data_IF_893591627556
#
_entry.id   IF_893591627556
#
_cell.length_a   1.000
_cell.length_b   1.000
_cell.length_c   1.000
_cell.angle_alpha   90.00
_cell.angle_beta   90.00
_cell.angle_gamma   90.00
#
_symmetry.space_group_name_H-M   'P 1'
#
loop_
_entity.id
_entity.type
_entity.pdbx_description
1 polymer ?
#
# COMPACT_ATOMS: atom_id res chain seq x y z
N UNK A 1 -110.03 3.21 -66.48
CA UNK A 1 -109.06 2.45 -65.48
C UNK A 1 -108.35 3.38 -64.29
N UNK A 2 -108.15 3.06 -63.29
CA UNK A 2 -106.90 3.67 -62.16
C UNK A 2 -105.87 4.49 -62.88
N UNK A 3 -105.27 5.43 -62.68
CA UNK A 3 -104.94 5.78 -61.49
C UNK A 3 -104.67 7.22 -61.60
N UNK A 4 -105.16 8.03 -60.66
CA UNK A 4 -104.52 8.53 -58.77
C UNK A 4 -103.24 9.49 -59.04
N UNK A 5 -103.24 10.48 -57.91
CA UNK A 5 -104.13 11.03 -57.45
C UNK A 5 -103.72 12.28 -56.73
N UNK A 6 -104.26 13.01 -55.91
CA UNK A 6 -104.09 14.41 -55.10
C UNK A 6 -102.88 15.26 -55.41
N UNK A 7 -102.79 16.75 -55.25
CA UNK A 7 -103.70 17.59 -54.95
C UNK A 7 -102.87 17.97 -53.38
N UNK A 8 -102.92 19.04 -53.15
CA UNK A 8 -103.26 20.27 -53.50
C UNK A 8 -102.96 21.64 -52.35
N UNK A 9 -103.41 22.49 -53.15
CA UNK A 9 -103.40 23.99 -51.96
C UNK A 9 -102.53 25.15 -51.89
N UNK A 10 -102.41 26.49 -52.01
CA UNK A 10 -103.06 27.27 -52.12
C UNK A 10 -102.75 28.72 -52.18
N UNK A 11 -102.56 29.36 -53.67
CA UNK A 11 -103.47 30.68 -54.05
C UNK A 11 -103.71 31.83 -52.74
N UNK A 12 -103.58 33.11 -52.93
CA UNK A 12 -103.70 34.01 -54.12
C UNK A 12 -102.27 34.94 -53.74
N UNK A 13 -102.47 36.43 -54.26
CA UNK A 13 -103.16 37.44 -54.45
C UNK A 13 -102.96 38.27 -55.52
N UNK A 14 -103.57 38.99 -56.30
CA UNK A 14 -103.15 40.05 -57.77
C UNK A 14 -102.71 41.34 -56.73
N UNK A 15 -101.52 42.26 -57.83
CA UNK A 15 -101.42 42.25 -59.08
C UNK A 15 -100.70 43.64 -59.14
N UNK A 16 -100.26 43.58 -60.76
CA UNK A 16 -100.33 45.01 -61.94
C UNK A 16 -100.33 46.25 -61.57
N UNK A 17 -99.93 47.33 -62.95
CA UNK A 17 -98.76 46.77 -63.59
C UNK A 17 -98.40 48.70 -64.03
N UNK A 18 -96.79 48.42 -63.88
CA UNK A 18 -96.06 49.27 -64.53
C UNK A 18 -96.57 51.14 -64.63
N UNK A 19 -95.84 51.90 -65.92
CA UNK A 19 -94.29 51.97 -66.38
C UNK A 19 -93.25 52.95 -66.41
N UNK A 20 -92.20 52.29 -66.61
CA UNK A 20 -91.07 52.52 -67.53
C UNK A 20 -89.88 54.14 -67.09
N UNK A 21 -88.77 54.11 -66.89
CA UNK A 21 -88.44 55.19 -68.02
C UNK A 21 -86.98 54.78 -67.99
N UNK A 22 -85.99 55.51 -68.70
CA UNK A 22 -84.68 54.69 -69.43
C UNK A 22 -83.26 55.44 -68.54
N UNK A 23 -82.14 54.49 -69.28
CA UNK A 23 -81.27 54.18 -68.47
C UNK A 23 -80.36 55.62 -68.37
N UNK A 24 -79.25 56.12 -67.69
CA UNK A 24 -78.68 57.06 -67.58
C UNK A 24 -77.10 56.68 -67.79
N UNK A 25 -76.48 57.27 -68.54
CA UNK A 25 -74.70 56.55 -68.88
C UNK A 25 -73.82 56.95 -67.54
N UNK A 26 -73.78 55.63 -67.00
CA UNK A 26 -72.72 56.01 -65.93
C UNK A 26 -71.71 56.52 -66.27
N UNK A 27 -70.86 57.09 -64.94
CA UNK A 27 -69.82 57.60 -64.76
C UNK A 27 -68.24 56.40 -64.50
N UNK A 28 -67.25 56.34 -65.48
CA UNK A 28 -66.41 55.39 -65.08
C UNK A 28 -65.92 56.34 -63.35
N UNK A 29 -65.98 54.93 -62.58
CA UNK A 29 -64.98 55.43 -61.06
C UNK A 29 -63.97 55.85 -61.02
N UNK A 30 -62.73 56.60 -60.29
CA UNK A 30 -61.79 56.69 -59.68
C UNK A 30 -61.43 55.39 -59.77
N UNK A 31 -59.44 55.25 -60.39
CA UNK A 31 -58.66 54.14 -59.42
C UNK A 31 -58.58 54.42 -58.15
N UNK A 32 -58.53 52.91 -57.29
CA UNK A 32 -58.36 53.31 -55.95
C UNK A 32 -56.59 53.81 -56.01
N UNK A 33 -56.27 54.25 -54.79
CA UNK A 33 -55.19 55.35 -54.72
C UNK A 33 -54.46 53.79 -53.90
N UNK A 34 -53.19 53.65 -54.38
CA UNK A 34 -52.50 52.43 -53.62
C UNK A 34 -52.44 52.88 -52.36
N UNK A 35 -51.97 51.72 -51.09
CA UNK A 35 -52.50 51.62 -49.97
C UNK A 35 -50.72 52.73 -49.81
N UNK A 36 -50.66 53.42 -48.78
CA UNK A 36 -49.52 53.83 -48.36
C UNK A 36 -49.12 52.76 -47.50
N UNK A 37 -47.58 53.27 -48.27
CA UNK A 37 -46.07 51.84 -47.29
C UNK A 37 -46.20 51.84 -46.09
N UNK A 38 -45.91 50.47 -45.35
CA UNK A 38 -45.87 50.99 -44.08
C UNK A 38 -44.86 52.03 -43.55
N UNK A 39 -45.16 51.86 -42.44
CA UNK A 39 -43.66 52.54 -41.50
C UNK A 39 -42.60 51.99 -40.86
N UNK A 40 -43.05 50.92 -40.39
CA UNK A 40 -42.30 50.29 -40.00
C UNK A 40 -43.10 48.62 -39.96
N UNK A 41 -41.97 47.19 -40.17
CA UNK A 41 -42.50 46.41 -39.61
C UNK A 41 -43.31 46.09 -38.30
N UNK A 42 -44.16 44.94 -38.54
CA UNK A 42 -44.96 44.55 -37.37
C UNK A 42 -44.21 43.47 -36.69
N UNK A 43 -44.94 43.24 -35.34
CA UNK A 43 -44.53 42.72 -33.77
C UNK A 43 -44.10 40.98 -34.49
N UNK A 44 -45.30 40.65 -35.24
CA UNK A 44 -45.40 39.27 -35.90
C UNK A 44 -43.96 39.10 -37.41
N UNK A 45 -43.51 40.23 -37.75
CA UNK A 45 -42.35 39.81 -38.49
C UNK A 45 -41.01 39.46 -38.08
N UNK A 46 -41.19 40.92 -36.81
CA UNK A 46 -39.92 40.59 -35.90
C UNK A 46 -40.20 39.90 -35.15
N UNK A 47 -40.88 39.23 -34.53
CA UNK A 47 -40.96 38.18 -33.77
C UNK A 47 -40.51 36.93 -34.40
N UNK A 48 -41.34 36.20 -35.41
CA UNK A 48 -40.69 35.46 -36.80
C UNK A 48 -39.11 35.29 -37.45
N UNK A 49 -38.70 36.56 -37.63
CA UNK A 49 -37.58 36.83 -37.86
C UNK A 49 -36.56 36.67 -36.50
N UNK A 50 -36.82 36.79 -36.00
CA UNK A 50 -35.86 36.47 -33.99
C UNK A 50 -36.40 35.00 -33.69
N UNK A 51 -37.32 34.27 -34.19
CA UNK A 51 -37.70 33.14 -33.90
C UNK A 51 -36.89 32.30 -34.69
N UNK A 52 -36.28 32.92 -36.00
CA UNK A 52 -35.65 32.03 -36.87
C UNK A 52 -34.28 32.05 -36.77
N UNK A 53 -34.11 33.38 -36.77
CA UNK A 53 -32.46 33.75 -36.17
C UNK A 53 -31.89 33.33 -34.78
N UNK A 54 -32.80 32.79 -33.58
CA UNK A 54 -31.97 32.31 -32.23
C UNK A 54 -32.11 30.82 -32.52
N UNK A 55 -31.65 30.04 -33.65
CA UNK A 55 -31.53 28.93 -33.43
C UNK A 55 -32.58 27.91 -32.08
N UNK A 56 -33.39 28.18 -32.52
CA UNK A 56 -34.48 27.88 -30.91
C UNK A 56 -34.33 26.80 -30.04
N UNK A 57 -33.69 26.95 -28.72
CA UNK A 57 -33.98 26.17 -27.74
C UNK A 57 -35.04 25.25 -27.60
N UNK A 58 -35.45 24.21 -27.17
CA UNK A 58 -36.29 23.26 -27.31
C UNK A 58 -36.43 23.52 -26.22
N UNK A 59 -36.20 23.91 -25.03
CA UNK A 59 -36.63 24.16 -23.19
C UNK A 59 -37.49 25.48 -23.57
N UNK A 60 -37.53 26.13 -24.15
CA UNK A 60 -38.63 27.35 -24.14
C UNK A 60 -39.54 27.96 -25.62
N UNK A 61 -40.47 28.79 -24.98
CA UNK A 61 -41.24 29.29 -26.35
C UNK A 61 -41.28 31.11 -26.32
N UNK A 62 -41.33 31.49 -27.20
CA UNK A 62 -41.84 32.71 -27.81
C UNK A 62 -42.76 33.01 -26.77
N UNK A 63 -43.06 34.16 -25.92
CA UNK A 63 -43.79 35.33 -25.63
C UNK A 63 -44.09 37.13 -25.74
N UNK A 64 -43.93 37.32 -24.89
CA UNK A 64 -43.98 39.11 -25.44
C UNK A 64 -43.01 39.55 -26.45
N UNK A 65 -43.49 40.28 -27.37
CA UNK A 65 -42.18 41.33 -28.29
C UNK A 65 -42.42 43.25 -27.63
N UNK A 66 -41.33 43.50 -27.19
CA UNK A 66 -40.89 44.88 -26.91
C UNK A 66 -40.26 45.54 -27.82
N UNK A 67 -40.47 46.36 -28.66
CA UNK A 67 -39.35 46.94 -29.85
C UNK A 67 -39.46 48.11 -29.13
N UNK A 68 -38.33 48.82 -29.72
CA UNK A 68 -37.99 50.34 -29.49
C UNK A 68 -38.58 51.25 -30.60
N UNK A 69 -38.75 52.27 -30.20
CA UNK A 69 -38.97 53.64 -31.48
C UNK A 69 -37.73 53.17 -32.47
N UNK A 70 -37.95 53.22 -33.81
CA UNK A 70 -37.33 53.17 -35.48
C UNK A 70 -36.70 54.28 -35.22
N UNK A 71 -35.30 54.24 -35.41
CA UNK A 71 -34.16 54.92 -35.69
C UNK A 71 -34.33 54.53 -37.41
N UNK A 72 -34.63 56.12 -37.83
CA UNK A 72 -34.58 56.27 -39.18
C UNK A 72 -33.14 56.45 -39.79
N UNK A 73 -32.83 55.50 -40.80
CA UNK A 73 -31.36 55.72 -40.97
C UNK A 73 -31.37 56.85 -42.46
N UNK A 74 -30.32 57.23 -43.34
CA UNK A 74 -30.20 58.41 -44.33
C UNK A 74 -31.13 57.71 -45.67
N UNK A 75 -31.10 56.21 -45.66
CA UNK A 75 -31.31 55.07 -47.12
C UNK A 75 -32.80 54.65 -47.00
N UNK A 76 -33.86 55.37 -46.40
CA UNK A 76 -34.88 54.99 -46.21
C UNK A 76 -35.03 53.38 -45.26
N UNK A 77 -33.71 53.08 -44.46
CA UNK A 77 -33.72 51.83 -43.68
C UNK A 77 -34.68 52.64 -42.18
N UNK A 78 -34.82 51.56 -41.31
CA UNK A 78 -35.13 51.69 -40.07
C UNK A 78 -34.39 50.74 -39.42
N UNK A 79 -33.49 51.33 -38.54
CA UNK A 79 -32.66 50.83 -37.25
C UNK A 79 -33.70 50.60 -36.02
N UNK A 80 -33.49 49.44 -35.23
CA UNK A 80 -34.47 48.66 -34.20
C UNK A 80 -33.43 47.92 -33.41
N UNK A 81 -34.11 48.18 -32.04
CA UNK A 81 -33.74 46.86 -30.84
C UNK A 81 -34.87 46.29 -30.55
N UNK A 82 -35.01 45.38 -30.34
CA UNK A 82 -36.45 44.42 -29.68
C UNK A 82 -36.00 43.16 -28.97
N UNK A 83 -36.39 43.47 -27.35
CA UNK A 83 -36.55 42.36 -26.46
C UNK A 83 -37.67 41.44 -27.00
N UNK A 84 -37.61 40.16 -27.21
CA UNK A 84 -38.16 38.89 -26.80
C UNK A 84 -38.35 38.28 -25.81
N UNK A 85 -39.38 38.25 -25.24
CA UNK A 85 -39.57 37.40 -23.58
C UNK A 85 -39.88 35.68 -23.98
N UNK A 86 -38.72 35.01 -23.92
CA UNK A 86 -39.44 33.48 -24.09
C UNK A 86 -39.62 33.00 -22.33
N UNK A 87 -40.23 32.40 -22.82
CA UNK A 87 -41.25 31.71 -21.56
C UNK A 87 -40.72 29.73 -21.60
N UNK A 88 -40.19 29.40 -20.53
CA UNK A 88 -39.87 28.53 -20.49
C UNK A 88 -41.19 27.27 -19.93
N UNK A 89 -40.78 26.15 -21.24
CA UNK A 89 -41.88 25.46 -21.51
C UNK A 89 -42.46 24.35 -20.21
N UNK A 90 -41.02 23.74 -19.32
CA UNK A 90 -41.52 22.75 -17.98
C UNK A 90 -40.47 22.95 -17.25
N UNK A 91 -40.21 22.47 -16.25
CA UNK A 91 -39.24 22.79 -15.16
C UNK A 91 -37.78 21.74 -15.61
N UNK A 92 -36.71 22.67 -15.11
CA UNK A 92 -35.52 22.13 -15.94
C UNK A 92 -34.42 22.13 -14.58
N UNK A 93 -34.07 21.22 -14.15
CA UNK A 93 -32.71 20.45 -13.25
C UNK A 93 -31.44 20.28 -13.78
N UNK A 94 -30.56 21.12 -12.41
CA UNK A 94 -29.25 20.53 -13.24
C UNK A 94 -28.90 18.79 -12.39
N UNK A 95 -28.13 18.51 -12.59
CA UNK A 95 -27.74 16.99 -12.13
C UNK A 95 -26.50 17.60 -11.65
N UNK A 96 -26.60 17.46 -9.81
CA UNK A 96 -25.62 17.58 -8.96
C UNK A 96 -24.99 16.15 -8.20
N UNK A 97 -24.06 16.32 -7.50
CA UNK A 97 -23.44 15.53 -6.58
C UNK A 97 -24.00 15.70 -5.80
N UNK A 98 -24.75 14.51 -4.51
CA UNK A 98 -25.38 14.59 -2.99
C UNK A 98 -24.79 16.17 -2.28
N UNK A 99 -26.05 16.69 -2.05
CA UNK A 99 -25.28 17.76 -0.74
C UNK A 99 -24.24 17.93 -0.15
N UNK A 100 -23.50 19.00 0.07
CA UNK A 100 -22.37 19.10 0.82
C UNK A 100 -22.52 18.96 2.53
N UNK A 101 -23.98 18.65 2.84
CA UNK A 101 -24.51 19.06 3.67
C UNK A 101 -24.22 17.51 4.46
N UNK A 102 -24.14 16.06 3.25
CA UNK A 102 -24.18 14.59 3.60
C UNK A 102 -22.10 14.58 3.83
N UNK A 103 -21.30 15.20 3.71
CA UNK A 103 -20.37 15.57 3.76
C UNK A 103 -19.67 15.45 5.57
N UNK A 104 -20.44 15.50 6.51
CA UNK A 104 -20.39 14.79 8.01
C UNK A 104 -20.71 13.68 8.12
N UNK A 105 -21.66 12.87 7.73
CA UNK A 105 -21.85 11.70 7.40
C UNK A 105 -21.30 10.70 6.64
N UNK A 106 -20.35 10.95 5.66
CA UNK A 106 -19.27 10.74 5.08
C UNK A 106 -17.81 10.14 6.12
N UNK A 107 -17.83 11.73 6.49
CA UNK A 107 -17.11 11.63 7.66
C UNK A 107 -17.12 10.40 8.72
N UNK A 108 -18.38 10.26 9.26
CA UNK A 108 -18.44 9.24 9.92
C UNK A 108 -18.73 7.92 10.01
N UNK A 109 -18.79 7.66 8.62
CA UNK A 109 -18.87 6.74 7.85
C UNK A 109 -17.02 6.06 7.55
N UNK A 110 -16.39 6.97 7.07
CA UNK A 110 -15.15 7.02 6.81
C UNK A 110 -14.30 6.50 8.25
N UNK A 111 -14.44 7.30 9.46
CA UNK A 111 -14.13 6.57 10.85
C UNK A 111 -14.13 5.29 10.79
N UNK A 112 -15.44 4.93 11.34
CA UNK A 112 -15.37 3.41 10.99
C UNK A 112 -14.95 2.62 10.24
N UNK A 113 -15.30 2.61 9.13
CA UNK A 113 -14.86 2.07 7.80
C UNK A 113 -12.98 1.64 8.12
N UNK A 114 -12.18 3.02 8.33
CA UNK A 114 -10.70 2.76 8.67
C UNK A 114 -10.39 2.10 9.96
N UNK A 115 -11.02 2.57 10.65
CA UNK A 115 -11.02 1.89 12.27
C UNK A 115 -11.03 -0.05 11.93
N UNK A 116 -12.56 -0.46 11.61
CA UNK A 116 -11.89 -2.37 11.37
C UNK A 116 -11.30 -2.56 10.07
N UNK A 117 -10.57 -1.77 9.45
CA UNK A 117 -9.72 -1.76 8.29
C UNK A 117 -8.22 -1.99 8.71
N UNK A 118 -7.83 -1.68 10.32
CA UNK A 118 -6.86 -1.46 10.83
C UNK A 118 -6.09 -2.58 9.97
N UNK A 119 -4.70 -3.10 9.94
CA UNK A 119 -4.07 -3.84 10.25
C UNK A 119 -3.71 -4.64 11.61
N UNK A 120 -3.74 -6.13 11.56
CA UNK A 120 -3.61 -6.51 13.00
C UNK A 120 -1.91 -6.12 13.99
N UNK A 121 -0.90 -5.43 13.62
CA UNK A 121 -0.03 -4.86 14.20
C UNK A 121 -0.45 -3.92 14.85
N UNK A 122 -1.26 -2.88 14.66
CA UNK A 122 -2.22 -1.89 15.49
C UNK A 122 -2.90 -2.34 16.55
N UNK A 123 -3.44 -3.65 16.54
CA UNK A 123 -4.21 -4.29 17.54
C UNK A 123 -2.97 -4.97 18.84
N UNK A 124 -2.04 -5.10 17.82
CA UNK A 124 -0.81 -5.92 18.80
C UNK A 124 -0.18 -5.29 19.45
N UNK A 125 0.35 -3.34 18.86
CA UNK A 125 0.85 -2.48 19.45
C UNK A 125 -0.21 -2.01 20.74
N UNK A 126 -1.45 -1.52 20.12
CA UNK A 126 -2.76 -1.64 21.52
C UNK A 126 -2.14 -2.52 22.84
N UNK A 127 -2.27 -3.28 22.83
CA UNK A 127 -2.09 -4.73 23.34
C UNK A 127 -0.28 -4.80 24.27
N UNK A 128 0.24 -4.09 23.39
CA UNK A 128 1.56 -3.99 24.28
C UNK A 128 2.79 -4.76 23.33
N UNK A 129 2.34 -5.46 22.11
CA UNK A 129 3.43 -5.78 21.69
C UNK A 129 4.09 -5.04 21.38
N UNK A 130 5.99 -5.38 21.41
CA UNK A 130 7.46 -4.64 20.76
C UNK A 130 7.34 -4.87 19.60
N UNK A 131 7.68 -4.14 18.72
CA UNK A 131 8.01 -3.94 17.00
C UNK A 131 8.18 -5.25 16.58
N UNK A 132 9.49 -6.18 17.59
CA UNK A 132 9.94 -7.24 17.18
C UNK A 132 9.43 -8.57 17.37
N UNK A 133 8.47 -8.36 17.91
CA UNK A 133 7.58 -9.55 18.02
C UNK A 133 6.76 -9.52 17.04
N UNK A 134 6.17 -8.54 16.28
CA UNK A 134 5.35 -8.18 15.61
C UNK A 134 6.06 -8.23 13.21
N UNK A 135 5.25 -9.47 13.06
CA UNK A 135 5.58 -10.18 11.58
C UNK A 135 5.45 -9.26 10.80
N UNK A 136 5.91 -8.94 9.30
CA UNK A 136 5.64 -8.62 7.94
C UNK A 136 4.32 -9.13 7.81
N UNK A 137 3.34 -10.22 7.93
CA UNK A 137 1.99 -10.30 7.71
C UNK A 137 1.54 -10.29 8.81
N UNK A 138 1.63 -9.87 10.15
CA UNK A 138 0.81 -8.65 10.57
C UNK A 138 0.33 -7.23 10.41
N UNK A 139 1.51 -7.21 9.38
CA UNK A 139 1.34 -5.69 9.59
C UNK A 139 0.83 -4.91 7.73
N UNK A 140 0.64 -6.65 7.40
CA UNK A 140 0.01 -6.44 5.70
C UNK A 140 -1.90 -5.79 5.90
N UNK A 141 -2.01 -5.27 5.33
CA UNK A 141 -3.63 -4.70 5.36
C UNK A 141 -4.43 -5.65 4.79
N UNK A 142 -5.42 -5.63 5.69
CA UNK A 142 -6.48 -7.05 5.48
C UNK A 142 -7.59 -6.50 5.18
N UNK A 143 -8.33 -6.94 3.61
CA UNK A 143 -9.80 -6.02 3.37
C UNK A 143 -11.11 -6.24 4.29
N UNK A 144 -11.95 -5.75 4.67
CA UNK A 144 -12.93 -5.99 5.01
C UNK A 144 -13.15 -7.23 4.76
N UNK A 145 -13.81 -8.11 5.46
CA UNK A 145 -15.16 -9.48 5.37
C UNK A 145 -16.15 -8.96 4.78
N UNK A 146 -16.82 -9.54 4.51
CA UNK A 146 -17.68 -9.54 3.19
C UNK A 146 -19.00 -8.51 3.60
N UNK A 147 -19.07 -8.96 5.21
CA UNK A 147 -20.70 -8.96 6.53
C UNK A 147 -20.02 -7.00 6.22
N UNK A 148 -19.46 -6.71 6.23
CA UNK A 148 -18.65 -5.56 6.74
C UNK A 148 -18.67 -4.43 4.78
N UNK A 149 -18.11 -5.22 4.28
CA UNK A 149 -17.53 -4.54 2.82
C UNK A 149 -18.78 -4.44 2.16
N UNK A 150 -20.12 -5.37 2.33
CA UNK A 150 -21.23 -4.70 1.15
C UNK A 150 -21.75 -3.70 1.84
N UNK A 151 -22.24 -3.67 3.38
CA UNK A 151 -23.05 -2.21 4.13
C UNK A 151 -21.88 -0.97 3.96
N UNK A 152 -20.33 -1.39 3.76
CA UNK A 152 -19.88 -0.20 3.06
C UNK A 152 -19.74 0.19 2.18
N UNK A 153 -20.10 -0.47 1.14
CA UNK A 153 -20.34 -0.03 -0.01
C UNK A 153 -21.81 0.46 -0.49
N UNK A 154 -22.84 0.08 0.13
CA UNK A 154 -24.19 0.79 0.18
C UNK A 154 -24.23 2.40 0.53
N UNK A 155 -23.33 1.95 2.07
CA UNK A 155 -22.73 3.55 2.81
C UNK A 155 -22.36 4.34 1.70
N UNK A 156 -21.61 3.76 1.12
CA UNK A 156 -20.95 4.44 -0.18
C UNK A 156 -21.25 5.01 -1.05
N UNK A 157 -22.61 4.36 -2.16
CA UNK A 157 -23.16 4.64 -2.77
C UNK A 157 -24.43 5.72 -2.77
N UNK A 158 -25.17 5.46 -1.19
CA UNK A 158 -25.87 6.23 -1.13
C UNK A 158 -25.23 7.89 -0.54
N UNK A 159 -23.97 8.11 -0.47
CA UNK A 159 -23.21 9.46 -0.70
C UNK A 159 -22.59 9.88 -1.39
N UNK A 160 -22.27 8.90 -2.66
CA UNK A 160 -21.84 9.22 -3.92
C UNK A 160 -23.02 9.75 -5.32
N UNK A 161 -24.13 9.09 -4.62
CA UNK A 161 -25.32 9.46 -5.71
C UNK A 161 -25.67 10.26 -6.25
N UNK A 162 -26.08 10.79 -7.85
CA UNK A 162 -26.06 11.67 -8.70
C UNK A 162 -27.72 12.54 -8.06
N UNK A 163 -27.91 13.49 -7.56
CA UNK A 163 -29.54 13.96 -7.21
C UNK A 163 -29.80 15.16 -8.58
N UNK A 164 -30.89 15.30 -9.04
CA UNK A 164 -31.29 15.99 -9.87
C UNK A 164 -32.00 17.76 -9.03
N UNK A 165 -31.72 18.89 -9.17
CA UNK A 165 -32.07 19.88 -8.23
C UNK A 165 -33.14 20.91 -9.34
N UNK A 166 -33.94 21.36 -9.23
CA UNK A 166 -34.88 21.91 -9.63
C UNK A 166 -33.88 23.15 -9.93
N UNK A 167 -33.69 23.92 -10.88
CA UNK A 167 -32.80 25.71 -11.04
C UNK A 167 -33.99 25.92 -11.90
N UNK A 168 -34.67 25.84 -12.87
CA UNK A 168 -35.82 26.74 -14.03
C UNK A 168 -37.08 26.05 -13.42
N UNK A 169 -38.57 27.05 -13.01
CA UNK A 169 -39.52 26.22 -13.37
C UNK A 169 -40.39 27.26 -14.75
N UNK A 170 -41.40 26.13 -15.03
CA UNK A 170 -41.94 26.13 -16.18
C UNK A 170 -42.71 27.32 -15.77
N UNK A 171 -42.99 28.93 -16.88
CA UNK A 171 -43.61 29.28 -16.76
C UNK A 171 -42.58 30.91 -16.70
N UNK A 172 -41.21 30.55 -16.19
CA UNK A 172 -39.98 31.54 -15.67
C UNK A 172 -40.23 32.18 -17.34
N UNK A 173 -39.42 33.38 -16.97
CA UNK A 173 -39.14 33.66 -18.22
C UNK A 173 -37.28 34.64 -18.53
N UNK A 174 -37.22 34.25 -19.93
CA UNK A 174 -35.91 34.39 -20.02
C UNK A 174 -35.94 35.29 -21.36
N UNK A 175 -35.16 36.77 -21.36
CA UNK A 175 -35.03 37.64 -22.01
C UNK A 175 -34.11 37.46 -23.26
N UNK A 176 -34.35 37.74 -24.47
CA UNK A 176 -33.17 37.74 -25.63
C UNK A 176 -33.43 38.83 -26.40
N UNK A 177 -32.58 39.45 -26.20
CA UNK A 177 -31.93 41.34 -27.31
C UNK A 177 -32.05 40.96 -27.95
N UNK A 178 -32.18 41.73 -29.48
CA UNK A 178 -31.50 41.93 -30.53
C UNK A 178 -31.72 43.04 -31.26
N UNK A 179 -30.47 43.75 -32.15
CA UNK A 179 -30.38 45.11 -32.97
C UNK A 179 -30.45 44.25 -34.41
N UNK A 180 -31.18 45.02 -35.09
CA UNK A 180 -31.79 44.78 -36.66
C UNK A 180 -31.71 46.43 -37.78
N UNK A 181 -31.50 46.35 -38.75
CA UNK A 181 -32.12 47.19 -39.33
C UNK A 181 -32.72 46.36 -40.99
N UNK A 182 -34.33 46.70 -40.92
CA UNK A 182 -35.21 46.66 -41.67
C UNK A 182 -35.27 48.04 -43.01
N UNK A 183 -35.70 47.33 -44.00
CA UNK A 183 -35.99 48.19 -45.16
C UNK A 183 -37.02 47.16 -45.68
N UNK A 184 -38.17 48.45 -46.60
CA UNK A 184 -38.93 48.11 -47.41
C UNK A 184 -39.11 48.09 -48.65
N UNK A 185 -39.07 46.87 -49.21
CA UNK A 185 -38.79 46.66 -50.62
C UNK A 185 -39.55 45.18 -51.24
N UNK A 186 -39.92 45.84 -52.34
CA UNK A 186 -40.89 45.24 -53.41
C UNK A 186 -42.63 44.31 -52.58
N UNK A 187 -42.75 45.38 -51.53
CA UNK A 187 -43.96 45.34 -50.70
C UNK A 187 -43.50 44.52 -49.47
N UNK A 188 -42.36 43.97 -49.18
CA UNK A 188 -41.97 42.87 -47.95
C UNK A 188 -41.04 43.75 -47.40
N UNK A 189 -40.91 43.78 -45.78
CA UNK A 189 -39.92 43.97 -44.78
C UNK A 189 -38.42 43.44 -44.86
N UNK A 190 -37.42 43.53 -45.40
CA UNK A 190 -36.60 43.04 -45.55
C UNK A 190 -35.35 43.04 -44.61
N UNK A 191 -34.95 42.07 -43.68
CA UNK A 191 -34.54 42.25 -42.19
C UNK A 191 -32.87 42.12 -42.46
N UNK A 192 -31.92 42.79 -41.82
CA UNK A 192 -30.19 42.68 -42.13
C UNK A 192 -29.71 43.13 -41.10
N UNK A 193 -28.04 43.28 -40.86
CA UNK A 193 -27.08 43.33 -39.68
C UNK A 193 -27.85 42.97 -38.57
N UNK A 194 -28.96 41.71 -38.55
CA UNK A 194 -29.53 41.04 -36.94
C UNK A 194 -28.02 40.70 -36.37
N UNK A 195 -28.38 41.41 -35.40
CA UNK A 195 -27.40 40.66 -34.04
C UNK A 195 -28.79 40.76 -32.68
N UNK A 196 -28.21 38.97 -32.27
CA UNK A 196 -29.08 38.61 -31.59
C UNK A 196 -28.52 37.85 -30.21
N UNK A 197 -28.48 38.25 -29.26
CA UNK A 197 -27.92 38.06 -27.34
C UNK A 197 -28.72 37.05 -27.18
N UNK A 198 -28.86 35.60 -27.43
CA UNK A 198 -29.30 34.28 -26.44
C UNK A 198 -28.68 33.36 -26.24
N UNK A 199 -28.19 34.52 -25.36
CA UNK A 199 -26.88 33.42 -24.44
C UNK A 199 -27.30 32.62 -23.05
N UNK A 200 -28.16 33.63 -22.80
CA UNK A 200 -29.37 33.43 -21.66
C UNK A 200 -30.58 32.28 -22.18
N UNK A 201 -30.59 32.19 -23.16
CA UNK A 201 -31.03 31.33 -23.95
C UNK A 201 -30.56 29.89 -24.19
N UNK A 202 -29.47 30.20 -24.54
CA UNK A 202 -28.90 28.95 -24.59
C UNK A 202 -28.18 28.20 -23.08
N UNK A 203 -27.90 28.66 -22.30
CA UNK A 203 -27.67 28.57 -20.76
C UNK A 203 -29.04 27.54 -20.06
N UNK A 204 -30.01 27.28 -21.16
CA UNK A 204 -30.90 26.76 -20.53
C UNK A 204 -30.64 25.13 -21.20
N UNK A 205 -30.00 24.99 -21.72
CA UNK A 205 -29.67 23.57 -22.62
C UNK A 205 -28.66 23.34 -22.14
N UNK A 206 -28.21 23.42 -20.92
CA UNK A 206 -27.39 22.88 -19.89
C UNK A 206 -28.23 21.95 -18.89
N UNK A 207 -29.39 22.33 -18.56
CA UNK A 207 -30.35 21.68 -17.59
C UNK A 207 -30.93 20.05 -18.81
N UNK A 208 -31.47 19.30 -17.16
CA UNK A 208 -32.35 18.24 -17.92
C UNK A 208 -33.81 18.99 -17.73
N UNK A 209 -34.63 18.61 -19.12
CA UNK A 209 -36.21 18.90 -18.81
C UNK A 209 -36.68 17.50 -17.91
N UNK A 210 -37.87 18.34 -17.48
CA UNK A 210 -38.70 17.11 -16.29
C UNK A 210 -39.11 15.99 -17.01
N UNK A 211 -39.51 15.87 -18.42
CA UNK A 211 -39.67 15.20 -19.53
C UNK A 211 -38.67 14.26 -20.27
N UNK A 212 -37.64 14.70 -19.71
CA UNK A 212 -36.23 13.82 -19.96
C UNK A 212 -35.74 13.10 -18.89
N UNK A 213 -36.03 13.38 -17.34
CA UNK A 213 -35.85 12.90 -16.10
C UNK A 213 -35.94 11.19 -16.34
N UNK A 214 -35.32 10.39 -15.82
CA UNK A 214 -35.22 8.89 -14.65
C UNK A 214 -36.71 9.03 -14.29
N UNK A 215 -37.59 8.30 -15.05
CA UNK A 215 -38.46 7.67 -13.72
C UNK A 215 -38.16 7.07 -12.22
N UNK A 216 -38.46 7.88 -11.37
CA UNK A 216 -38.10 7.89 -10.05
C UNK A 216 -36.64 8.24 -9.66
N UNK A 217 -36.57 9.64 -10.58
CA UNK A 217 -35.48 10.17 -10.22
C UNK A 217 -35.39 10.98 -8.76
N UNK A 218 -34.02 11.17 -8.76
CA UNK A 218 -33.86 11.80 -7.16
C UNK A 218 -33.53 13.18 -6.95
N UNK A 219 -34.84 13.67 -6.92
CA UNK A 219 -35.21 15.10 -6.87
C UNK A 219 -34.67 15.44 -5.49
N UNK A 220 -33.79 16.90 -6.05
CA UNK A 220 -33.29 17.21 -4.55
C UNK A 220 -34.51 18.31 -3.42
N UNK A 221 -35.56 17.67 -2.51
CA UNK A 221 -36.16 18.40 -2.08
C UNK A 221 -35.69 18.36 -0.23
N UNK A 222 -36.29 19.17 0.52
CA UNK A 222 -35.77 19.31 1.98
C UNK A 222 -36.36 17.64 2.42
N UNK A 223 -37.36 17.05 2.05
CA UNK A 223 -37.29 16.05 2.89
C UNK A 223 -36.76 14.57 2.26
N UNK A 224 -36.70 14.96 0.91
CA UNK A 224 -35.31 13.88 0.00
C UNK A 224 -34.07 13.87 1.40
N UNK A 225 -33.66 15.54 1.13
CA UNK A 225 -32.38 16.17 2.03
C UNK A 225 -32.84 14.91 3.52
N UNK A 226 -33.32 15.22 4.32
CA UNK A 226 -34.16 14.47 5.98
C UNK A 226 -34.03 12.91 5.75
N UNK A 227 -35.22 12.48 4.73
CA UNK A 227 -35.08 11.34 4.07
C UNK A 227 -33.55 10.28 4.24
N UNK A 228 -32.57 10.67 3.20
CA UNK A 228 -31.33 10.31 3.11
C UNK A 228 -30.49 10.85 4.54
N UNK A 229 -30.64 11.91 5.09
CA UNK A 229 -29.98 11.69 6.06
C UNK A 229 -30.41 10.72 6.92
N UNK A 230 -31.10 10.69 7.24
CA UNK A 230 -31.98 9.86 8.47
C UNK A 230 -31.26 8.16 7.93
N UNK A 231 -31.88 8.04 6.74
CA UNK A 231 -31.28 6.09 5.71
C UNK A 231 -29.71 6.08 6.11
N UNK A 232 -28.73 7.52 5.55
CA UNK A 232 -27.40 7.05 6.09
C UNK A 232 -27.37 6.78 7.98
N UNK A 233 -27.96 7.76 8.95
CA UNK A 233 -27.25 7.26 10.35
C UNK A 233 -27.81 6.19 10.70
N UNK A 234 -28.78 5.52 9.82
CA UNK A 234 -29.09 4.28 10.45
C UNK A 234 -28.34 3.12 9.86
N UNK A 235 -27.93 3.64 9.02
CA UNK A 235 -27.14 2.57 8.09
C UNK A 235 -25.50 2.47 8.60
N UNK A 236 -25.23 3.37 9.12
CA UNK A 236 -23.83 3.91 10.20
C UNK A 236 -24.12 3.11 11.48
N UNK A 237 -25.60 3.01 11.83
CA UNK A 237 -25.48 2.55 13.51
C UNK A 237 -25.18 1.02 12.83
N UNK A 238 -26.50 0.02 11.92
CA UNK A 238 -25.88 -0.81 11.85
C UNK A 238 -24.54 -1.54 11.68
N UNK A 239 -23.65 -0.57 10.51
CA UNK A 239 -22.27 -0.64 10.25
C UNK A 239 -21.78 -0.73 11.53
N UNK A 240 -22.28 0.05 12.83
CA UNK A 240 -20.90 0.05 14.16
C UNK A 240 -21.48 -1.24 14.89
N UNK A 241 -22.90 -1.75 14.67
CA UNK A 241 -23.12 -2.77 15.42
C UNK A 241 -22.84 -4.04 14.95
N UNK A 242 -21.97 -4.53 13.70
CA UNK A 242 -21.70 -5.08 13.26
C UNK A 242 -19.98 -5.33 13.10
N UNK A 243 -19.25 -3.77 13.49
CA UNK A 243 -18.31 -4.00 13.13
C UNK A 243 -17.79 -3.74 14.63
N UNK A 244 -18.16 -3.43 15.73
CA UNK A 244 -17.85 -3.55 17.31
C UNK A 244 -17.65 -4.97 17.52
N UNK A 245 -17.94 -6.42 17.39
CA UNK A 245 -17.70 -7.14 17.65
C UNK A 245 -16.61 -7.64 17.00
N UNK A 246 -16.61 -7.30 15.86
CA UNK A 246 -15.41 -7.78 15.02
C UNK A 246 -14.14 -7.19 15.31
N UNK A 247 -13.73 -6.15 15.63
CA UNK A 247 -13.08 -5.64 16.40
C UNK A 247 -12.62 -5.87 17.61
N UNK A 248 -13.43 -6.18 18.64
CA UNK A 248 -13.38 -6.82 19.73
C UNK A 248 -12.38 -8.17 19.47
N UNK A 249 -13.10 -8.96 18.64
CA UNK A 249 -12.44 -10.13 18.29
C UNK A 249 -10.81 -10.33 17.69
N UNK A 250 -10.79 -9.65 17.19
CA UNK A 250 -9.47 -8.65 16.84
C UNK A 250 -8.47 -8.53 17.90
N UNK A 251 -8.83 -8.03 18.70
CA UNK A 251 -8.33 -7.31 20.27
C UNK A 251 -8.04 -8.41 20.95
N UNK A 252 -9.31 -9.41 21.30
CA UNK A 252 -8.58 -10.73 22.08
C UNK A 252 -8.06 -11.55 21.43
N UNK A 253 -7.95 -11.83 19.88
CA UNK A 253 -7.29 -12.66 19.01
C UNK A 253 -5.71 -11.85 19.58
N UNK A 254 -5.01 -10.82 19.27
CA UNK A 254 -4.34 -9.93 19.34
C UNK A 254 -3.45 -9.76 20.86
N UNK A 255 -4.48 -10.11 21.56
CA UNK A 255 -4.03 -10.59 23.11
C UNK A 255 -3.20 -12.18 23.66
N UNK A 256 -4.33 -13.13 22.58
CA UNK A 256 -4.08 -14.32 22.73
C UNK A 256 -2.18 -14.70 21.34
N UNK A 257 -2.72 -14.25 20.52
CA UNK A 257 -1.01 -14.27 19.64
C UNK A 257 -0.09 -13.52 20.36
N UNK A 258 -0.24 -12.41 21.39
CA UNK A 258 0.75 -11.88 22.00
C UNK A 258 1.68 -12.40 23.30
N UNK A 259 0.24 -13.80 23.96
CA UNK A 259 0.60 -14.65 24.53
C UNK A 259 1.63 -15.72 24.52
N UNK A 260 1.08 -15.89 23.09
CA UNK A 260 2.10 -16.88 22.06
C UNK A 260 3.40 -16.67 21.60
N UNK A 261 4.09 -15.15 21.34
CA UNK A 261 4.94 -14.55 21.13
C UNK A 261 5.98 -14.41 22.07
N UNK A 262 5.55 -13.90 23.73
CA UNK A 262 5.86 -14.42 24.71
C UNK A 262 6.07 -15.95 25.18
N UNK A 263 5.28 -16.41 25.16
CA UNK A 263 6.03 -17.62 25.50
C UNK A 263 6.96 -18.57 24.67
N UNK A 264 7.17 -18.21 23.13
CA UNK A 264 7.64 -18.69 22.61
C UNK A 264 9.11 -18.19 22.48
N UNK A 265 9.45 -16.61 23.02
CA UNK A 265 10.27 -15.93 22.98
C UNK A 265 11.03 -16.56 24.12
N UNK A 266 10.19 -16.64 25.82
CA UNK A 266 10.59 -17.27 26.79
C UNK A 266 11.15 -18.64 26.34
N UNK A 267 10.69 -19.17 25.79
CA UNK A 267 11.30 -20.88 25.16
C UNK A 267 13.23 -20.76 24.35
N UNK A 268 12.71 -20.45 23.77
CA UNK A 268 13.88 -19.87 23.10
C UNK A 268 14.74 -19.14 23.79
N UNK A 269 14.59 -17.70 24.64
CA UNK A 269 16.11 -17.99 25.42
C UNK A 269 16.05 -18.61 27.04
N UNK A 270 15.48 -19.84 26.98
CA UNK A 270 15.17 -20.61 27.97
C UNK A 270 16.37 -21.57 27.15
N UNK A 271 15.99 -21.64 25.89
CA UNK A 271 17.14 -22.87 24.97
C UNK A 271 18.41 -22.18 24.79
N UNK A 272 18.71 -20.80 24.83
CA UNK A 272 20.15 -20.25 24.11
C UNK A 272 20.71 -20.28 25.85
N UNK A 273 20.24 -19.89 27.12
CA UNK A 273 20.77 -20.36 27.59
C UNK A 273 20.88 -21.77 28.28
N UNK A 274 20.43 -22.52 28.17
CA UNK A 274 20.55 -24.27 28.56
C UNK A 274 21.65 -24.75 27.85
N UNK A 275 21.32 -24.09 26.05
CA UNK A 275 23.00 -24.24 25.19
C UNK A 275 24.29 -23.40 25.86
N UNK A 276 23.90 -22.71 26.11
CA UNK A 276 25.36 -21.67 26.73
C UNK A 276 25.87 -21.46 28.12
N UNK A 277 25.30 -22.74 28.76
CA UNK A 277 25.19 -23.64 30.09
C UNK A 277 26.21 -24.78 29.80
N UNK A 278 25.58 -25.24 28.54
CA UNK A 278 25.79 -26.82 28.51
C UNK A 278 27.46 -26.63 27.88
N UNK A 279 27.54 -25.88 26.78
CA UNK A 279 28.90 -25.31 26.28
C UNK A 279 30.32 -24.85 27.48
N UNK A 280 29.72 -23.87 28.81
CA UNK A 280 30.78 -23.69 29.46
C UNK A 280 30.51 -25.01 30.14
N UNK A 281 29.87 -25.37 30.41
CA UNK A 281 30.25 -27.13 31.23
C UNK A 281 31.14 -27.64 30.72
N UNK A 282 30.98 -28.40 29.38
CA UNK A 282 31.93 -28.77 28.80
C UNK A 282 33.27 -27.86 28.18
N UNK A 283 33.12 -26.60 28.37
CA UNK A 283 34.40 -26.07 28.40
C UNK A 283 35.50 -26.44 29.39
N UNK A 284 34.61 -26.09 30.88
CA UNK A 284 35.26 -26.60 32.17
C UNK A 284 35.42 -27.97 32.45
N UNK A 285 35.18 -28.71 32.02
CA UNK A 285 35.23 -29.95 32.17
C UNK A 285 36.86 -30.68 30.93
N UNK A 286 36.57 -29.70 29.62
CA UNK A 286 38.14 -30.46 29.16
C UNK A 286 39.08 -29.35 29.65
N UNK A 287 39.14 -28.25 30.18
CA UNK A 287 39.99 -27.57 31.03
C UNK A 287 40.68 -28.25 32.21
N UNK A 288 39.51 -29.42 32.70
CA UNK A 288 39.83 -29.59 33.95
C UNK A 288 40.71 -31.02 33.42
N UNK A 289 40.15 -31.79 32.35
CA UNK A 289 41.04 -32.98 31.94
C UNK A 289 42.62 -32.50 31.06
N UNK A 290 42.74 -31.14 30.89
CA UNK A 290 44.12 -30.85 30.57
C UNK A 290 44.85 -30.59 32.08
N UNK A 291 44.37 -29.94 32.74
CA UNK A 291 45.09 -29.73 33.87
C UNK A 291 45.29 -30.85 34.26
N UNK A 292 44.69 -32.19 34.71
CA UNK A 292 44.85 -33.35 35.14
C UNK A 292 45.64 -34.21 34.56
N UNK A 293 46.02 -34.36 33.01
CA UNK A 293 47.28 -34.15 31.89
C UNK A 293 48.25 -34.01 32.38
N UNK A 294 49.07 -32.83 32.60
CA UNK A 294 49.83 -32.01 33.13
C UNK A 294 49.80 -31.59 34.51
N UNK A 295 49.34 -32.39 35.00
CA UNK A 295 49.93 -32.28 36.97
C UNK A 295 50.91 -33.07 37.03
N UNK A 296 51.59 -32.42 37.93
CA UNK A 296 53.07 -33.05 38.75
C UNK A 296 52.65 -34.76 38.68
N UNK A 297 53.93 -35.28 38.93
CA UNK A 297 54.00 -36.65 38.74
C UNK A 297 53.28 -37.50 37.34
N UNK A 298 53.22 -36.97 36.02
CA UNK A 298 52.80 -37.32 35.03
C UNK A 298 53.42 -38.07 34.17
N UNK A 299 53.82 -39.50 33.77
CA UNK A 299 54.24 -39.53 33.04
C UNK A 299 53.16 -39.93 31.25
N UNK A 300 54.06 -39.18 30.37
CA UNK A 300 53.78 -39.57 29.24
C UNK A 300 54.63 -40.30 28.05
N UNK A 301 54.81 -41.44 27.65
CA UNK A 301 55.48 -42.08 26.82
C UNK A 301 55.14 -42.33 24.94
N UNK A 302 55.59 -42.44 24.32
CA UNK A 302 55.55 -42.95 22.95
C UNK A 302 57.17 -42.77 21.94
N UNK A 303 56.67 -42.40 20.46
CA UNK A 303 57.69 -42.55 19.68
C UNK A 303 57.72 -40.93 19.14
N UNK A 304 58.88 -40.57 18.75
CA UNK A 304 59.48 -39.82 17.53
C UNK A 304 59.47 -40.17 16.13
N UNK A 305 59.34 -39.72 15.43
CA UNK A 305 59.68 -39.93 13.51
C UNK A 305 60.17 -38.81 12.74
N UNK A 306 61.10 -39.08 11.97
CA UNK A 306 61.61 -38.33 10.96
C UNK A 306 62.28 -39.23 9.62
N UNK A 307 61.62 -39.22 8.26
CA UNK A 307 61.70 -39.77 7.07
C UNK A 307 61.76 -41.21 7.41
N UNK A 308 62.94 -41.94 7.86
CA UNK A 308 62.83 -43.43 7.91
C UNK A 308 63.76 -43.65 9.35
N UNK A 309 63.87 -42.37 9.89
CA UNK A 309 64.10 -42.87 11.27
C UNK A 309 63.21 -42.52 12.63
N UNK A 310 63.15 -43.57 13.47
CA UNK A 310 62.39 -43.54 14.69
C UNK A 310 62.85 -43.54 16.19
N UNK A 311 62.18 -43.37 17.08
CA UNK A 311 62.94 -43.39 18.71
C UNK A 311 61.70 -43.20 19.66
N UNK A 312 62.18 -44.30 20.69
CA UNK A 312 60.99 -43.89 21.64
C UNK A 312 61.66 -42.46 22.69
N UNK A 313 60.17 -42.43 23.37
CA UNK A 313 60.31 -40.86 24.00
C UNK A 313 59.84 -41.24 25.37
N UNK A 314 59.87 -40.46 26.28
CA UNK A 314 59.68 -40.08 27.44
C UNK A 314 59.08 -38.98 28.23
N UNK A 315 58.17 -38.55 28.34
CA UNK A 315 57.84 -36.80 28.99
C UNK A 315 57.67 -37.14 30.56
N UNK A 316 58.28 -36.66 31.38
CA UNK A 316 57.96 -36.75 32.84
C UNK A 316 57.53 -35.30 33.17
N UNK A 317 56.37 -35.20 33.98
CA UNK A 317 56.23 -33.55 34.64
C UNK A 317 56.17 -33.79 36.01
N UNK A 318 57.90 -33.26 36.39
CA UNK A 318 57.65 -32.89 37.91
C UNK A 318 56.95 -32.25 38.66
N UNK A 319 56.75 -30.84 38.72
CA UNK A 319 56.03 -29.66 38.96
C UNK A 319 55.21 -29.23 37.67
N UNK A 320 54.01 -29.11 38.30
CA UNK A 320 52.61 -28.32 37.57
C UNK A 320 52.39 -27.13 38.05
N UNK A 321 51.77 -26.10 37.76
CA UNK A 321 51.72 -24.85 38.31
C UNK A 321 50.20 -24.09 37.21
N UNK A 322 49.23 -24.35 37.79
CA UNK A 322 47.90 -23.77 37.14
C UNK A 322 47.88 -22.10 37.57
N UNK A 323 47.42 -21.61 36.26
CA UNK A 323 46.94 -20.12 36.20
C UNK A 323 45.69 -19.88 35.62
N UNK A 324 45.23 -19.07 35.43
CA UNK A 324 43.73 -18.41 34.74
C UNK A 324 43.64 -19.45 33.41
N UNK A 325 44.23 -19.24 32.67
CA UNK A 325 43.97 -19.53 31.41
C UNK A 325 45.36 -20.49 30.54
N UNK A 326 46.33 -20.53 31.65
CA UNK A 326 47.25 -21.84 30.86
C UNK A 326 48.06 -22.80 32.39
N UNK A 327 48.33 -24.06 31.79
CA UNK A 327 48.98 -24.60 33.40
C UNK A 327 50.58 -24.10 32.50
N UNK A 328 51.63 -23.98 33.43
CA UNK A 328 52.67 -24.15 32.98
C UNK A 328 53.50 -25.36 34.19
N UNK A 329 54.64 -25.91 33.36
CA UNK A 329 55.18 -27.36 34.26
C UNK A 329 56.57 -27.22 34.32
N UNK A 330 57.36 -27.82 35.08
CA UNK A 330 58.79 -28.02 35.11
C UNK A 330 58.72 -29.85 34.66
N UNK A 331 59.93 -30.34 34.12
CA UNK A 331 60.17 -32.28 33.71
C UNK A 331 61.23 -32.05 32.76
N UNK A 332 61.58 -33.84 32.81
CA UNK A 332 62.45 -33.98 32.15
C UNK A 332 61.95 -35.02 30.94
N UNK A 333 62.32 -34.78 29.84
CA UNK A 333 62.46 -35.73 28.59
C UNK A 333 63.45 -36.45 28.78
N UNK A 334 63.49 -37.77 28.40
CA UNK A 334 64.38 -39.02 28.21
C UNK A 334 64.20 -40.01 27.62
N UNK A 335 65.18 -40.76 26.61
CA UNK A 335 64.83 -41.72 25.63
C UNK A 335 64.55 -43.50 26.70
N UNK A 336 64.01 -43.63 26.06
CA UNK A 336 63.84 -45.46 27.35
C UNK A 336 64.34 -46.12 27.11
N UNK A 337 65.42 -45.96 25.85
CA UNK A 337 66.50 -47.34 26.07
C UNK A 337 68.40 -46.82 26.71
N UNK A 338 68.18 -45.45 26.65
CA UNK A 338 69.09 -44.81 27.21
C UNK A 338 68.96 -43.83 28.42
N UNK A 339 68.63 -44.76 30.13
CA UNK A 339 68.38 -43.75 30.73
C UNK A 339 69.33 -42.23 31.72
N UNK A 340 70.45 -42.58 30.72
CA UNK A 340 71.73 -41.31 30.94
C UNK A 340 71.18 -40.45 29.54
N UNK A 341 70.14 -40.63 28.68
CA UNK A 341 69.54 -38.72 27.79
C UNK A 341 68.84 -39.02 27.91
N UNK A 342 68.69 -37.71 28.65
CA UNK A 342 67.39 -36.39 29.04
C UNK A 342 68.01 -35.03 29.78
N UNK A 343 66.61 -34.31 29.21
CA UNK A 343 66.38 -33.02 28.90
C UNK A 343 65.82 -32.70 29.92
N UNK A 344 66.37 -31.01 30.37
CA UNK A 344 65.38 -30.53 31.55
C UNK A 344 64.48 -29.57 30.71
N UNK A 345 63.56 -29.66 30.77
CA UNK A 345 62.39 -28.60 30.50
C UNK A 345 61.35 -28.02 31.14
N UNK A 346 60.74 -27.09 30.49
CA UNK A 346 59.64 -25.85 30.93
C UNK A 346 58.58 -25.86 29.84
N UNK A 347 57.20 -26.18 30.01
CA UNK A 347 55.91 -26.26 29.23
C UNK A 347 54.99 -25.21 29.19
N UNK A 348 54.61 -24.73 28.94
CA UNK A 348 53.04 -23.91 29.17
C UNK A 348 51.93 -24.58 28.32
N UNK A 349 51.06 -24.85 28.72
CA UNK A 349 49.88 -25.35 27.97
C UNK A 349 48.67 -24.48 27.75
N UNK A 350 48.37 -23.43 26.71
CA UNK A 350 47.12 -22.22 26.75
C UNK A 350 45.84 -22.80 26.50
N UNK A 351 45.56 -23.09 28.01
CA UNK A 351 43.91 -23.48 28.03
C UNK A 351 42.77 -23.09 27.11
N UNK A 352 42.98 -22.37 26.15
CA UNK A 352 42.34 -21.83 25.26
C UNK A 352 42.38 -23.36 23.59
N UNK A 353 41.26 -23.94 23.88
CA UNK A 353 41.43 -24.98 22.58
C UNK A 353 41.09 -24.53 21.56
N UNK A 354 41.89 -25.51 20.47
CA UNK A 354 41.68 -25.07 18.90
C UNK A 354 40.43 -25.59 18.49
N UNK A 355 40.33 -25.32 17.16
CA UNK A 355 38.71 -26.11 16.87
C UNK A 355 38.50 -27.69 17.17
N UNK A 356 39.95 -27.87 16.80
CA UNK A 356 39.75 -29.45 16.97
C UNK A 356 39.21 -29.87 18.32
N UNK A 357 39.19 -28.74 19.32
CA UNK A 357 39.15 -29.33 20.65
C UNK A 357 40.54 -29.62 21.54
N UNK A 358 41.80 -29.87 20.87
CA UNK A 358 43.00 -30.28 21.22
C UNK A 358 43.70 -28.98 22.08
N UNK A 359 44.90 -28.58 23.11
CA UNK A 359 45.07 -27.85 23.40
C UNK A 359 46.80 -27.24 23.31
N UNK A 360 47.06 -26.12 22.15
CA UNK A 360 48.52 -26.41 22.38
C UNK A 360 49.48 -26.43 23.70
N UNK A 361 50.71 -26.63 23.91
CA UNK A 361 51.30 -27.00 24.94
C UNK A 361 53.11 -26.77 23.78
N UNK A 362 53.87 -25.82 24.50
CA UNK A 362 54.59 -24.77 24.04
C UNK A 362 55.81 -25.13 25.29
N UNK A 363 56.94 -26.17 24.85
CA UNK A 363 57.97 -26.31 25.54
C UNK A 363 59.02 -25.93 25.24
N UNK A 364 59.54 -25.22 26.33
CA UNK A 364 61.30 -24.65 26.19
C UNK A 364 62.25 -25.80 26.49
N UNK A 365 63.53 -26.07 26.00
CA UNK A 365 64.57 -26.78 26.27
C UNK A 365 65.43 -25.81 26.86
N UNK A 366 66.27 -26.56 28.30
CA UNK A 366 67.01 -25.92 28.49
C UNK A 366 68.56 -26.63 28.42
N UNK A 367 68.87 -27.39 29.17
CA UNK A 367 70.18 -28.43 29.33
C UNK A 367 69.84 -29.90 29.14
N UNK A 368 70.50 -30.48 28.44
CA UNK A 368 70.67 -31.94 28.57
C UNK A 368 72.00 -32.67 28.12
N UNK A 369 71.89 -33.80 28.55
CA UNK A 369 72.82 -34.78 28.28
C UNK A 369 72.43 -35.63 27.07
N UNK A 370 73.28 -36.13 26.48
CA UNK A 370 73.02 -37.59 25.33
C UNK A 370 74.70 -38.05 24.68
N UNK A 371 74.37 -39.12 24.11
CA UNK A 371 75.52 -40.17 23.53
C UNK A 371 75.45 -39.54 21.55
N UNK A 372 76.00 -38.87 21.40
CA UNK A 372 76.14 -38.05 20.02
C UNK A 372 75.96 -38.81 19.05
N UNK A 373 76.67 -40.54 19.61
CA UNK A 373 76.54 -41.30 17.96
C UNK A 373 74.78 -42.14 17.91
N UNK A 374 73.79 -41.62 18.83
CA UNK A 374 72.64 -42.29 18.99
C UNK A 374 71.60 -41.68 18.07
N UNK A 375 70.47 -42.31 17.26
CA UNK A 375 69.62 -41.60 16.46
C UNK A 375 68.62 -40.56 17.21
N UNK A 376 68.49 -40.87 18.28
CA UNK A 376 68.38 -39.63 19.40
C UNK A 376 69.39 -38.78 19.70
N UNK A 377 70.37 -38.26 19.51
CA UNK A 377 71.06 -37.32 19.54
C UNK A 377 70.54 -35.80 18.88
N UNK A 378 70.60 -36.31 17.63
CA UNK A 378 69.75 -35.09 16.20
C UNK A 378 68.68 -34.46 17.04
N UNK A 379 67.86 -35.19 17.54
CA UNK A 379 66.64 -34.65 18.65
C UNK A 379 66.69 -33.63 19.59
N UNK A 380 67.79 -33.63 20.30
CA UNK A 380 68.32 -33.21 21.49
C UNK A 380 68.97 -32.05 22.09
N UNK A 381 69.55 -31.07 20.75
CA UNK A 381 70.76 -30.17 20.77
C UNK A 381 69.82 -28.78 21.13
N UNK A 382 70.66 -29.01 22.71
CA UNK A 382 70.21 -28.34 23.33
C UNK A 382 70.22 -26.31 23.74
N UNK A 383 70.14 -26.12 23.01
CA UNK A 383 70.43 -24.20 22.93
C UNK A 383 68.76 -23.61 22.21
N UNK A 384 68.43 -24.22 20.91
CA UNK A 384 67.45 -23.41 20.48
C UNK A 384 66.11 -24.41 19.61
N UNK A 385 66.00 -25.75 20.48
CA UNK A 385 64.68 -25.88 20.55
C UNK A 385 63.56 -25.41 21.19
N UNK A 386 62.50 -25.84 20.06
CA UNK A 386 61.36 -25.18 20.60
C UNK A 386 60.48 -27.07 20.45
N UNK A 387 59.41 -27.24 20.93
CA UNK A 387 58.75 -28.38 20.71
C UNK A 387 57.23 -27.58 21.04
N UNK A 388 56.33 -27.98 20.16
CA UNK A 388 55.19 -27.81 20.47
C UNK A 388 53.78 -28.90 19.93
N UNK A 389 53.27 -29.54 20.83
CA UNK A 389 52.64 -30.29 21.52
C UNK A 389 51.47 -30.07 21.52
N UNK A 390 49.94 -30.59 20.40
CA UNK A 390 48.47 -30.66 20.66
C UNK A 390 48.27 -31.54 21.85
N UNK A 391 47.99 -31.63 23.03
CA UNK A 391 47.44 -31.87 23.84
C UNK A 391 45.64 -31.85 23.90
N UNK A 392 45.38 -33.67 23.59
CA UNK A 392 43.95 -34.07 22.99
C UNK A 392 42.93 -34.58 24.65
N UNK A 393 41.78 -34.53 24.30
CA UNK A 393 41.02 -34.85 25.48
C UNK A 393 41.22 -35.91 26.44
N UNK A 394 41.59 -37.22 25.53
CA UNK A 394 42.23 -38.39 26.07
C UNK A 394 43.52 -38.29 26.43
N UNK A 395 43.99 -36.82 26.13
CA UNK A 395 45.55 -36.76 27.34
C UNK A 395 46.55 -37.23 26.29
N UNK A 396 46.62 -37.82 24.94
CA UNK A 396 47.42 -37.79 24.23
C UNK A 396 47.86 -36.34 23.88
N UNK A 397 49.64 -36.15 23.44
CA UNK A 397 50.34 -35.32 23.01
C UNK A 397 51.41 -35.59 21.58
N UNK A 398 50.78 -35.17 20.78
CA UNK A 398 50.96 -35.11 19.28
C UNK A 398 51.31 -33.79 18.58
N UNK A 399 52.30 -33.62 18.36
CA UNK A 399 52.74 -32.12 17.50
C UNK A 399 54.49 -32.58 16.81
N UNK A 400 55.37 -31.21 16.72
CA UNK A 400 56.48 -31.17 16.08
C UNK A 400 57.73 -30.66 16.97
N UNK A 401 58.85 -30.97 17.21
CA UNK A 401 59.77 -30.54 17.21
C UNK A 401 60.84 -29.90 15.94
N UNK A 402 61.07 -28.69 16.24
CA UNK A 402 61.68 -27.51 15.96
C UNK A 402 62.91 -27.35 16.23
N UNK A 403 63.93 -26.23 15.73
CA UNK A 403 64.80 -25.17 16.02
C UNK A 403 64.72 -24.42 15.23
N UNK A 404 65.02 -22.68 15.71
CA UNK A 404 65.31 -21.81 15.19
C UNK A 404 66.32 -21.79 13.59
N UNK A 405 67.64 -22.71 14.29
CA UNK A 405 68.78 -22.78 13.33
C UNK A 405 67.67 -23.81 12.28
N UNK A 406 66.91 -24.31 12.25
CA UNK A 406 66.36 -25.25 10.64
C UNK A 406 65.52 -24.41 10.30
N UNK A 407 65.17 -23.25 10.15
CA UNK A 407 63.64 -22.66 9.67
C UNK A 407 64.06 -22.88 8.19
N UNK A 408 64.93 -22.70 7.60
CA UNK A 408 64.88 -23.15 6.05
C UNK A 408 65.38 -24.26 5.06
N UNK A 409 65.17 -25.20 6.55
CA UNK A 409 65.32 -27.29 5.99
C UNK A 409 63.89 -27.75 7.23
N UNK A 410 62.83 -27.63 6.35
CA UNK A 410 61.48 -28.24 7.29
C UNK A 410 61.85 -29.63 7.12
N UNK A 411 62.45 -30.77 6.25
CA UNK A 411 62.64 -32.32 6.59
C UNK A 411 63.87 -32.48 7.76
N UNK A 412 64.15 -31.35 8.35
CA UNK A 412 64.65 -31.35 10.04
C UNK A 412 63.66 -32.21 11.28
N UNK A 413 62.08 -31.35 10.97
CA UNK A 413 61.65 -31.18 11.94
C UNK A 413 61.26 -32.83 12.49
N UNK A 414 60.55 -33.44 13.81
CA UNK A 414 60.63 -34.08 14.03
C UNK A 414 59.13 -34.31 14.61
N UNK A 415 58.16 -35.28 14.24
CA UNK A 415 57.04 -35.66 14.28
C UNK A 415 56.67 -36.56 15.93
N UNK A 416 56.31 -36.15 17.03
CA UNK A 416 56.29 -36.68 18.24
C UNK A 416 54.83 -36.75 18.35
N UNK A 417 54.79 -37.99 18.98
CA UNK A 417 53.50 -38.61 19.73
C UNK A 417 53.41 -39.59 20.83
N UNK A 418 53.20 -38.74 21.43
CA UNK A 418 52.90 -39.86 23.09
C UNK A 418 51.56 -40.25 23.88
N UNK A 419 51.61 -40.82 24.69
CA UNK A 419 50.38 -41.16 25.98
C UNK A 419 50.68 -41.35 26.56
N UNK A 420 49.75 -41.04 27.63
CA UNK A 420 49.82 -40.93 29.36
C UNK A 420 49.90 -42.54 29.72
N UNK A 421 51.65 -43.07 30.38
CA UNK A 421 51.04 -43.97 31.00
C UNK A 421 51.48 -44.43 32.20
N UNK A 422 50.43 -45.14 32.47
CA UNK A 422 50.57 -45.78 34.04
C UNK A 422 52.13 -45.90 34.73
N UNK A 423 51.88 -45.57 35.83
CA UNK A 423 53.03 -45.76 37.06
C UNK A 423 53.40 -47.13 37.16
N UNK A 424 54.06 -48.05 36.65
CA UNK A 424 54.99 -49.48 36.81
C UNK A 424 54.78 -49.31 38.46
N UNK A 425 53.61 -50.19 39.33
CA UNK A 425 54.19 -50.04 40.17
C UNK A 425 55.83 -51.32 40.67
N UNK A 426 56.98 -50.82 41.50
CA UNK A 426 57.69 -51.21 41.85
C UNK A 426 57.42 -52.85 42.35
N UNK A 427 57.48 -53.64 41.05
CA UNK A 427 57.60 -55.30 41.11
C UNK A 427 58.21 -55.37 43.25
N UNK A 428 57.40 -55.89 43.85
CA UNK A 428 58.00 -56.22 44.91
C UNK A 428 59.11 -57.07 45.51
N UNK A 429 60.63 -57.41 45.40
CA UNK A 429 61.10 -58.62 45.54
C UNK A 429 60.58 -59.51 46.45
N UNK A 430 59.78 -60.06 46.46
CA UNK A 430 59.42 -61.10 47.65
C UNK A 430 61.09 -61.76 47.52
N UNK A 431 61.51 -61.99 48.75
CA UNK A 431 62.87 -62.59 49.29
C UNK A 431 61.91 -64.12 49.73
N UNK A 432 62.80 -64.86 49.85
CA UNK A 432 62.81 -66.36 50.02
C UNK A 432 63.64 -66.48 51.50
#
# INVERSE_FOLDING_TARGET
MLTSCFDEIKQVIQGEPQPAEAPAVEAAPAEPTPPPAPTQPTNEEISRMLIEQMNGSEAASAGELTCSDPQKGADSSISMTATLKMVVKEDLFARETAPAAFNKERQAVNEAANNAMRPESVYLFQVGATTDLITDADRAAKPLPENLQAPLNELKELAEASVFRKVVNTGDSVETSASFTATYVDGVWQFSNIVVDNAALLALNDYTAQSALPQDAPILTPEFEAARKSLISEKVTAFNQLAEPYIKGREEAARATLTEYQARAEEEARRIAEQAAAEEVARQESINAFVQALSDDKLFAGEWTRDKRFGELSLHIEQSKKFENSVQFVGTIYDTKLPEASLDIAGRCNLNPQENGTTQVDITIYDGQYDPDQPTAEVYDAKDGMLSLQLSKDGKLTGIMSCTSWANTPEKAFQIQMSPKAKEEPKSKRRR
#
